data_IF_508113846226
#
_entry.id   IF_508113846226
#
_cell.length_a   1.000
_cell.length_b   1.000
_cell.length_c   1.000
_cell.angle_alpha   90.00
_cell.angle_beta   90.00
_cell.angle_gamma   90.00
#
_symmetry.space_group_name_H-M   'P 1'
#
loop_
_entity.id
_entity.type
_entity.pdbx_description
1 polymer ?
#
# COMPACT_ATOMS: atom_id res chain seq x y z
N UNK A 1 1.35 1.60 16.95
CA UNK A 1 1.50 0.18 16.07
C UNK A 1 1.58 0.33 14.44
N UNK A 2 2.54 0.23 13.65
CA UNK A 2 2.63 0.26 12.66
C UNK A 2 2.93 -1.20 12.17
N UNK A 3 1.89 -1.76 11.57
CA UNK A 3 1.80 -2.85 10.41
C UNK A 3 2.95 -3.11 9.48
N UNK A 4 4.05 -3.93 9.36
CA UNK A 4 4.92 -3.92 7.70
C UNK A 4 4.71 -5.33 7.49
N UNK A 5 4.63 -5.23 6.16
CA UNK A 5 4.26 -6.11 5.28
C UNK A 5 5.20 -6.66 4.54
N UNK A 6 6.31 -7.29 4.73
CA UNK A 6 7.53 -8.11 4.12
C UNK A 6 7.04 -8.53 3.23
N UNK A 7 7.29 -8.34 1.90
CA UNK A 7 7.17 -9.51 0.66
C UNK A 7 8.37 -9.56 0.31
N UNK A 8 8.95 -10.77 -0.15
CA UNK A 8 10.31 -11.26 -0.83
C UNK A 8 10.22 -12.09 -1.52
N UNK A 9 11.04 -11.91 -2.44
CA UNK A 9 11.56 -13.05 -3.64
C UNK A 9 12.28 -13.46 -3.24
N UNK A 10 12.05 -14.95 -3.10
CA UNK A 10 12.98 -15.75 -2.46
C UNK A 10 13.05 -17.00 -3.56
N UNK A 11 14.43 -16.84 -4.24
CA UNK A 11 14.84 -17.53 -5.16
C UNK A 11 15.43 -19.02 -3.90
N UNK A 12 15.00 -20.10 -3.56
CA UNK A 12 15.84 -21.18 -3.82
C UNK A 12 15.47 -22.57 -3.26
N UNK A 13 15.27 -23.84 -4.13
CA UNK A 13 15.48 -25.41 -3.71
C UNK A 13 14.63 -26.36 -2.78
N UNK A 14 14.18 -27.22 -2.73
CA UNK A 14 13.39 -28.39 -2.93
C UNK A 14 13.69 -29.05 -1.62
N UNK A 15 12.91 -29.07 -0.61
CA UNK A 15 13.08 -29.92 0.71
C UNK A 15 11.86 -30.52 1.13
N UNK A 16 11.89 -31.78 0.73
CA UNK A 16 10.56 -32.83 2.16
C UNK A 16 8.88 -32.52 1.35
N UNK A 17 8.36 -33.77 1.18
CA UNK A 17 7.24 -33.52 1.27
C UNK A 17 6.20 -34.04 2.35
N UNK A 18 6.03 -32.56 2.98
CA UNK A 18 4.84 -33.00 4.02
C UNK A 18 3.59 -33.16 3.14
N UNK A 19 3.10 -33.84 3.97
CA UNK A 19 1.58 -33.97 3.27
C UNK A 19 0.59 -32.93 3.15
N UNK A 20 0.72 -32.20 1.79
CA UNK A 20 0.66 -31.17 1.44
C UNK A 20 -1.04 -30.59 2.08
N UNK A 21 -1.71 -29.57 2.55
CA UNK A 21 -2.94 -29.56 2.60
C UNK A 21 -3.81 -29.01 1.31
N UNK A 22 -3.13 -29.07 0.36
CA UNK A 22 -3.59 -28.45 -0.74
C UNK A 22 -3.52 -29.80 -1.91
N UNK A 23 -4.83 -30.16 -0.97
CA UNK A 23 -5.17 -31.66 -1.52
C UNK A 23 -6.26 -31.80 -3.25
N UNK A 24 -6.90 -30.36 -3.06
CA UNK A 24 -7.88 -30.54 -3.94
C UNK A 24 -7.49 -29.91 -5.42
N UNK A 25 -8.10 -29.25 -6.56
CA UNK A 25 -7.70 -28.57 -7.40
C UNK A 25 -8.86 -28.38 -8.16
N UNK A 26 -8.96 -26.95 -8.72
CA UNK A 26 -10.08 -26.38 -9.89
C UNK A 26 -9.42 -26.02 -10.72
N UNK A 27 -9.73 -25.77 -11.77
CA UNK A 27 -9.18 -25.02 -13.29
C UNK A 27 -10.19 -23.80 -13.53
N UNK A 28 -9.89 -22.58 -13.76
CA UNK A 28 -10.59 -21.53 -14.30
C UNK A 28 -9.90 -21.73 -15.71
N UNK A 29 -10.34 -20.62 -16.98
CA UNK A 29 -9.60 -20.10 -17.82
C UNK A 29 -8.18 -19.62 -17.83
N UNK A 30 -7.42 -19.45 -16.99
CA UNK A 30 -6.54 -18.82 -16.62
C UNK A 30 -5.34 -19.35 -15.60
N UNK A 31 -6.06 -20.22 -14.63
CA UNK A 31 -5.42 -20.68 -13.35
C UNK A 31 -5.89 -22.32 -13.24
N UNK A 32 -4.68 -22.96 -12.41
CA UNK A 32 -5.09 -24.41 -11.96
C UNK A 32 -4.79 -23.53 -10.40
N UNK A 33 -6.12 -23.52 -9.41
CA UNK A 33 -5.95 -23.33 -8.44
C UNK A 33 -6.09 -24.62 -7.29
N UNK A 34 -4.89 -24.97 -6.89
CA UNK A 34 -4.60 -26.01 -5.49
C UNK A 34 -4.83 -25.52 -4.24
N UNK A 35 -5.90 -25.94 -3.74
CA UNK A 35 -6.47 -25.65 -2.23
C UNK A 35 -6.66 -26.96 -0.92
N UNK A 36 -7.34 -26.19 -0.20
CA UNK A 36 -7.68 -26.96 0.89
C UNK A 36 -8.80 -27.28 0.90
N UNK A 37 -9.93 -28.75 0.88
CA UNK A 37 -10.85 -29.22 0.27
C UNK A 37 -12.01 -28.77 1.68
N UNK A 38 -11.48 -28.04 2.82
CA UNK A 38 -12.25 -28.20 3.94
C UNK A 38 -13.17 -26.53 3.47
N UNK A 39 -12.51 -25.91 2.68
CA UNK A 39 -12.43 -24.40 2.00
C UNK A 39 -12.55 -24.04 0.50
N UNK A 40 -13.52 -24.79 0.01
CA UNK A 40 -13.60 -24.51 -1.50
C UNK A 40 -14.13 -23.32 -1.81
N UNK A 41 -14.85 -22.58 -0.88
CA UNK A 41 -15.53 -20.84 -1.58
C UNK A 41 -14.24 -19.92 -1.17
N UNK A 42 -13.58 -20.27 -0.45
CA UNK A 42 -12.26 -19.29 -0.23
C UNK A 42 -11.53 -19.57 -1.37
N UNK A 43 -11.03 -21.07 -2.60
CA UNK A 43 -10.91 -21.00 -3.40
C UNK A 43 -11.30 -20.60 -4.43
N UNK A 44 -12.66 -20.50 -4.70
CA UNK A 44 -13.25 -19.96 -5.72
C UNK A 44 -13.05 -18.59 -5.89
N UNK A 45 -13.18 -18.13 -4.50
CA UNK A 45 -13.29 -16.46 -4.06
C UNK A 45 -11.86 -16.29 -4.78
N UNK A 46 -10.55 -17.36 -4.07
CA UNK A 46 -9.34 -16.53 -4.58
C UNK A 46 -9.10 -16.45 -6.31
N UNK A 47 -9.92 -17.59 -6.58
CA UNK A 47 -9.71 -17.74 -8.36
C UNK A 47 -10.37 -16.56 -9.24
N UNK A 48 -11.48 -15.78 -8.72
CA UNK A 48 -12.29 -14.68 -8.98
C UNK A 48 -11.06 -14.02 -8.96
N UNK A 49 -11.14 -13.48 -7.93
CA UNK A 49 -9.92 -12.49 -7.97
C UNK A 49 -9.03 -12.45 -8.40
N UNK A 50 -8.09 -13.39 -8.62
CA UNK A 50 -6.93 -13.64 -9.21
C UNK A 50 -7.30 -13.57 -10.80
N UNK A 51 -8.55 -13.81 -11.69
CA UNK A 51 -9.01 -14.07 -12.61
C UNK A 51 -8.96 -12.30 -12.94
N UNK A 52 -9.82 -11.78 -12.32
CA UNK A 52 -9.76 -10.03 -12.48
C UNK A 52 -8.64 -9.55 -12.47
N UNK A 53 -8.11 -9.35 -11.81
CA UNK A 53 -6.32 -9.18 -11.20
C UNK A 53 -5.66 -9.88 -12.39
N UNK A 54 -5.63 -10.60 -13.17
CA UNK A 54 -4.77 -10.76 -14.35
C UNK A 54 -5.05 -9.94 -15.70
N UNK A 55 -6.65 -9.56 -15.54
CA UNK A 55 -6.99 -8.96 -16.89
C UNK A 55 -6.91 -7.29 -16.30
N UNK A 56 -6.62 -6.74 -15.46
CA UNK A 56 -5.91 -5.76 -15.00
C UNK A 56 -5.18 -5.39 -15.60
N UNK A 57 -4.04 -6.29 -14.93
CA UNK A 57 -2.70 -6.20 -15.00
C UNK A 57 -1.96 -6.49 -16.31
N UNK A 58 -2.62 -7.32 -17.26
CA UNK A 58 -2.40 -7.74 -18.88
C UNK A 58 -2.53 -6.16 -19.19
N UNK A 59 -3.94 -5.59 -19.22
CA UNK A 59 -3.56 -4.25 -19.63
C UNK A 59 -3.19 -2.81 -19.16
N UNK A 60 -2.61 -3.07 -18.18
CA UNK A 60 -1.49 -2.40 -17.48
C UNK A 60 -0.21 -2.18 -17.65
N UNK A 61 -0.09 -3.61 -17.98
CA UNK A 61 1.37 -4.07 -18.39
C UNK A 61 2.08 -4.60 -19.49
N UNK A 62 0.51 -4.38 -20.54
CA UNK A 62 0.88 -4.80 -21.97
C UNK A 62 1.13 -6.73 -21.78
N UNK A 63 0.55 -7.65 -21.56
CA UNK A 63 0.44 -8.61 -21.46
C UNK A 63 -0.77 -8.99 -21.96
N UNK A 64 -0.93 -10.04 -22.63
CA UNK A 64 -1.62 -10.97 -23.17
C UNK A 64 -1.78 -12.22 -22.75
N UNK A 65 -2.92 -12.26 -21.38
CA UNK A 65 -3.17 -13.84 -21.02
C UNK A 65 -3.70 -15.18 -22.60
N UNK A 66 -2.71 -16.19 -21.63
CA UNK A 66 -2.93 -17.21 -22.54
C UNK A 66 -3.85 -18.57 -21.84
N UNK A 67 -4.81 -18.83 -22.61
CA UNK A 67 -5.73 -19.69 -21.55
C UNK A 67 -5.23 -20.93 -21.57
N UNK A 68 -4.74 -21.57 -22.73
CA UNK A 68 -3.61 -22.41 -22.69
C UNK A 68 -2.26 -22.85 -21.61
N UNK A 69 -2.52 -21.74 -21.19
CA UNK A 69 -1.27 -21.60 -20.15
C UNK A 69 -1.34 -20.97 -18.78
N UNK A 70 -2.32 -21.85 -18.04
CA UNK A 70 -2.87 -21.78 -16.69
C UNK A 70 -1.47 -21.02 -15.83
N UNK A 71 -1.68 -20.19 -14.66
CA UNK A 71 -0.92 -20.02 -13.80
C UNK A 71 -1.41 -20.96 -13.01
N UNK A 72 0.11 -22.03 -11.89
CA UNK A 72 -0.82 -22.43 -10.91
C UNK A 72 -0.54 -21.50 -9.53
N UNK A 73 -1.92 -21.40 -8.87
CA UNK A 73 -2.39 -20.65 -7.84
C UNK A 73 -2.45 -21.59 -6.63
N UNK A 74 -2.01 -21.30 -5.82
CA UNK A 74 -1.84 -22.15 -4.31
C UNK A 74 -2.36 -21.43 -3.31
N UNK A 75 -3.45 -22.05 -2.65
CA UNK A 75 -4.46 -20.89 -1.90
C UNK A 75 -4.49 -21.64 -0.87
N UNK A 76 -3.95 -21.02 0.37
CA UNK A 76 -3.73 -21.19 1.79
C UNK A 76 -4.11 -20.59 2.48
N UNK A 77 -5.78 -21.46 2.93
CA UNK A 77 -6.52 -21.06 4.08
C UNK A 77 -6.06 -19.95 5.24
N UNK A 78 -5.16 -20.74 5.96
CA UNK A 78 -4.51 -20.17 7.20
C UNK A 78 -2.88 -19.39 6.92
N UNK A 79 -2.51 -18.16 7.47
CA UNK A 79 -1.17 -18.09 7.41
C UNK A 79 -0.04 -18.82 7.81
N UNK A 80 -0.87 -20.03 9.01
CA UNK A 80 0.13 -21.16 9.62
C UNK A 80 0.13 -22.27 8.65
N UNK A 81 -0.35 -22.52 7.69
CA UNK A 81 -0.71 -23.52 6.56
C UNK A 81 0.59 -23.04 5.59
N UNK A 82 0.46 -21.46 5.61
CA UNK A 82 1.22 -20.77 4.56
C UNK A 82 2.50 -21.03 4.98
N UNK A 83 2.89 -20.42 6.04
CA UNK A 83 4.10 -20.71 6.33
C UNK A 83 5.08 -22.07 6.43
N UNK A 84 4.19 -23.23 6.67
CA UNK A 84 4.29 -24.35 7.52
C UNK A 84 4.85 -25.15 6.14
N UNK A 85 4.04 -25.07 4.88
CA UNK A 85 3.81 -25.79 4.04
C UNK A 85 4.81 -25.13 3.13
N UNK A 86 4.53 -23.88 2.88
CA UNK A 86 5.83 -22.98 2.17
C UNK A 86 7.00 -22.80 2.49
N UNK A 87 7.47 -23.47 3.33
CA UNK A 87 8.54 -23.73 4.24
C UNK A 87 9.38 -22.47 4.47
N UNK A 88 8.08 -21.37 4.57
CA UNK A 88 8.63 -19.98 4.98
C UNK A 88 9.85 -19.89 6.12
N UNK A 89 10.66 -19.26 6.14
CA UNK A 89 11.37 -18.86 7.86
C UNK A 89 11.40 -17.46 8.06
N UNK A 90 10.70 -16.59 7.34
CA UNK A 90 10.43 -15.31 7.75
C UNK A 90 8.24 -15.59 7.84
N UNK A 91 8.36 -15.02 8.83
CA UNK A 91 6.80 -15.45 9.12
C UNK A 91 5.68 -13.76 8.64
N UNK A 92 6.77 -12.99 8.79
CA UNK A 92 5.69 -11.90 7.78
C UNK A 92 5.28 -11.83 6.24
N UNK A 93 6.24 -13.07 5.67
CA UNK A 93 6.15 -13.60 4.15
C UNK A 93 4.45 -13.92 3.95
N UNK A 94 3.56 -13.12 2.63
CA UNK A 94 2.17 -13.21 2.72
C UNK A 94 1.57 -14.05 1.18
N UNK A 95 2.95 -14.00 0.69
CA UNK A 95 3.06 -14.42 -1.00
C UNK A 95 4.11 -14.72 -0.89
N UNK A 96 4.28 -15.30 -2.42
CA UNK A 96 5.46 -15.86 -3.27
C UNK A 96 5.38 -16.43 -4.28
N UNK A 97 6.10 -15.91 -5.61
CA UNK A 97 5.44 -16.19 -7.19
C UNK A 97 7.40 -16.59 -7.49
N UNK A 98 7.08 -18.02 -7.89
CA UNK A 98 8.27 -18.99 -8.61
C UNK A 98 8.35 -18.80 -9.79
N UNK A 99 9.67 -18.52 -10.41
CA UNK A 99 10.32 -17.93 -11.61
C UNK A 99 10.40 -19.61 -12.20
N UNK A 100 10.47 -20.09 -11.96
CA UNK A 100 10.79 -21.19 -12.70
C UNK A 100 9.47 -22.49 -13.21
N UNK A 101 8.45 -22.42 -12.59
CA UNK A 101 7.02 -23.12 -13.09
C UNK A 101 5.84 -22.36 -12.91
N UNK A 102 6.10 -20.73 -12.64
CA UNK A 102 5.43 -19.87 -12.36
C UNK A 102 4.37 -19.85 -11.43
N UNK A 103 4.69 -21.03 -10.34
CA UNK A 103 3.35 -21.06 -9.61
C UNK A 103 3.56 -19.83 -8.70
N UNK A 104 2.16 -18.98 -8.10
CA UNK A 104 2.43 -18.03 -7.28
C UNK A 104 1.26 -19.08 -5.89
N UNK A 105 2.15 -18.49 -4.59
CA UNK A 105 1.66 -19.21 -3.62
C UNK A 105 0.98 -17.94 -2.67
N UNK A 106 -0.28 -18.08 -1.89
CA UNK A 106 -1.27 -16.96 -1.82
C UNK A 106 -1.76 -16.91 -0.24
N UNK A 107 -1.36 -16.50 1.27
CA UNK A 107 -1.83 -16.23 2.17
C UNK A 107 -3.69 -15.90 1.90
N UNK A 108 -4.36 -16.53 1.53
CA UNK A 108 -5.65 -16.55 1.29
C UNK A 108 -6.22 -15.66 2.71
N UNK A 109 -5.83 -15.79 3.88
CA UNK A 109 -6.61 -15.81 5.30
C UNK A 109 -7.29 -14.66 5.36
N UNK A 110 -6.53 -13.40 4.59
CA UNK A 110 -6.73 -12.23 5.14
C UNK A 110 -6.30 -11.59 6.22
N UNK A 111 -5.46 -12.47 7.56
CA UNK A 111 -5.20 -12.14 8.57
C UNK A 111 -3.85 -10.88 8.93
N UNK A 112 -3.67 -10.79 7.57
CA UNK A 112 -2.44 -9.93 7.94
C UNK A 112 -2.43 -8.42 6.33
N UNK A 113 -2.74 -8.65 5.26
CA UNK A 113 -3.11 -8.35 3.44
C UNK A 113 -4.14 -8.71 3.45
N UNK A 114 -4.57 -7.90 2.69
CA UNK A 114 -6.16 -8.58 2.09
C UNK A 114 -5.70 -9.62 1.03
N UNK A 115 -6.30 -10.42 0.48
CA UNK A 115 -6.19 -11.71 -0.35
C UNK A 115 -5.77 -10.99 -1.57
N UNK A 116 -6.54 -10.02 -2.30
CA UNK A 116 -6.73 -9.20 -3.09
C UNK A 116 -4.90 -8.59 -3.12
N UNK A 117 -4.93 -7.76 -2.56
CA UNK A 117 -3.54 -7.44 -2.47
C UNK A 117 -2.64 -8.34 -2.72
N UNK A 118 -2.48 -9.06 -2.07
CA UNK A 118 -1.47 -10.50 -2.23
C UNK A 118 -1.05 -10.88 -3.52
N UNK A 119 -2.41 -11.01 -4.13
CA UNK A 119 -2.73 -11.78 -5.78
C UNK A 119 -1.99 -10.76 -6.49
N UNK A 120 -2.42 -9.86 -6.41
CA UNK A 120 -1.98 -8.53 -7.62
C UNK A 120 -0.26 -8.61 -7.36
N UNK A 121 0.28 -8.39 -6.25
CA UNK A 121 0.97 -8.57 -5.61
C UNK A 121 2.33 -9.92 -6.88
N UNK A 122 1.84 -10.74 -6.20
CA UNK A 122 2.14 -11.95 -6.72
C UNK A 122 1.93 -12.23 -8.08
N UNK A 123 1.18 -12.15 -8.76
CA UNK A 123 0.24 -12.18 -9.91
C UNK A 123 1.34 -10.80 -11.00
N UNK A 124 1.73 -10.28 -10.64
CA UNK A 124 2.55 -8.67 -10.98
C UNK A 124 3.72 -9.78 -11.35
N UNK A 125 4.54 -10.23 -10.57
CA UNK A 125 5.43 -11.24 -10.41
C UNK A 125 5.60 -11.73 -11.68
N UNK A 126 4.47 -12.84 -11.32
CA UNK A 126 4.44 -14.22 -12.72
C UNK A 126 4.27 -13.22 -14.18
N UNK A 127 3.03 -12.10 -14.54
CA UNK A 127 3.16 -11.33 -15.48
C UNK A 127 4.29 -10.84 -15.94
N UNK A 128 5.16 -9.69 -15.59
CA UNK A 128 6.82 -9.71 -15.73
C UNK A 128 7.58 -10.89 -16.10
N UNK A 129 7.17 -12.09 -15.64
CA UNK A 129 8.33 -13.21 -15.63
C UNK A 129 8.03 -13.41 -17.22
N UNK A 130 6.60 -13.71 -17.22
CA UNK A 130 5.93 -14.16 -18.87
C UNK A 130 6.13 -12.89 -19.96
N UNK A 131 6.23 -11.95 -19.96
CA UNK A 131 6.54 -10.34 -20.43
C UNK A 131 8.22 -10.50 -20.96
N UNK A 132 8.89 -10.82 -19.95
CA UNK A 132 10.07 -10.49 -19.97
C UNK A 132 11.10 -11.90 -20.51
N UNK A 133 10.46 -12.99 -20.06
CA UNK A 133 11.18 -14.38 -20.65
C UNK A 133 12.93 -14.58 -20.14
N UNK A 134 13.47 -15.00 -20.68
CA UNK A 134 14.70 -14.51 -20.91
C UNK A 134 15.38 -13.72 -19.87
N UNK A 135 14.91 -12.42 -20.69
CA UNK A 135 14.95 -11.12 -19.98
C UNK A 135 14.84 -10.59 -18.41
N UNK A 136 14.59 -11.91 -17.67
CA UNK A 136 14.14 -11.26 -16.67
C UNK A 136 15.09 -10.58 -15.59
N UNK A 137 16.28 -11.07 -15.79
CA UNK A 137 17.34 -10.40 -14.68
C UNK A 137 17.82 -9.06 -15.50
N UNK A 138 17.22 -9.03 -16.20
CA UNK A 138 17.87 -7.22 -17.08
C UNK A 138 16.79 -6.38 -15.77
N UNK A 139 16.36 -6.70 -15.38
CA UNK A 139 14.79 -5.78 -15.26
C UNK A 139 15.58 -5.74 -13.36
N UNK A 140 15.94 -4.84 -12.59
CA UNK A 140 16.79 -4.32 -11.65
C UNK A 140 15.43 -4.95 -10.34
N UNK A 141 15.70 -5.02 -9.24
CA UNK A 141 15.08 -5.89 -8.15
C UNK A 141 13.72 -4.80 -7.53
N UNK A 142 14.50 -3.56 -7.32
CA UNK A 142 13.27 -2.64 -7.18
C UNK A 142 12.73 -2.12 -7.85
N UNK A 143 12.68 -2.26 -9.59
CA UNK A 143 11.47 -2.38 -10.11
C UNK A 143 10.76 -3.38 -10.69
N UNK A 144 11.25 -4.34 -10.27
CA UNK A 144 10.50 -5.69 -10.24
C UNK A 144 9.41 -5.37 -8.86
N UNK A 145 10.08 -5.45 -7.68
CA UNK A 145 9.36 -4.79 -6.53
C UNK A 145 8.28 -3.73 -6.12
N UNK A 146 8.62 -2.37 -6.91
CA UNK A 146 8.36 -1.88 -7.47
C UNK A 146 6.81 -1.57 -7.96
N UNK A 147 7.21 -2.37 -9.33
CA UNK A 147 5.85 -2.67 -10.15
C UNK A 147 5.13 -3.63 -9.35
N UNK A 148 4.85 -4.71 -8.34
CA UNK A 148 4.48 -5.30 -7.78
C UNK A 148 3.89 -4.62 -6.72
N UNK A 149 4.66 -4.20 -5.78
CA UNK A 149 3.70 -2.85 -4.89
C UNK A 149 2.49 -2.15 -5.87
N UNK A 150 3.31 -1.14 -6.72
CA UNK A 150 2.30 0.01 -7.28
C UNK A 150 0.91 -0.65 -7.56
N UNK A 151 1.08 -2.09 -8.07
CA UNK A 151 -0.22 -2.70 -8.84
C UNK A 151 -1.04 -2.96 -7.64
N UNK A 152 -0.40 -3.54 -6.47
CA UNK A 152 -1.10 -4.17 -5.36
C UNK A 152 -1.85 -3.16 -4.49
N UNK A 153 -1.69 -1.79 -4.45
CA UNK A 153 -1.88 -1.01 -3.20
C UNK A 153 -2.20 0.33 -3.99
N UNK A 154 -3.58 0.41 -4.34
CA UNK A 154 -3.51 1.68 -4.82
C UNK A 154 -3.45 3.32 -4.06
N UNK A 155 -3.47 2.78 -2.22
CA UNK A 155 -3.12 4.16 -1.80
C UNK A 155 -2.27 3.78 -0.70
N UNK A 156 -0.69 4.65 -1.27
CA UNK A 156 0.15 3.83 -0.40
C UNK A 156 0.63 4.98 0.52
N UNK A 157 -0.15 5.35 1.58
CA UNK A 157 0.04 6.35 2.49
C UNK A 157 1.09 6.12 3.28
N UNK A 158 1.03 5.04 3.96
CA UNK A 158 2.36 4.86 4.91
C UNK A 158 3.84 4.48 4.14
N UNK A 159 3.55 4.27 3.08
CA UNK A 159 4.96 4.10 2.12
C UNK A 159 5.51 5.61 1.30
N UNK A 160 4.42 6.14 1.25
CA UNK A 160 4.55 7.67 0.61
C UNK A 160 5.06 8.41 2.44
N UNK A 161 4.59 8.47 3.41
CA UNK A 161 5.08 9.39 4.83
C UNK A 161 6.48 8.61 4.87
N UNK A 162 6.88 7.10 4.99
CA UNK A 162 8.12 6.67 5.11
C UNK A 162 9.13 7.35 4.15
N UNK A 163 8.64 7.06 2.73
CA UNK A 163 10.20 7.91 1.77
C UNK A 163 9.65 9.16 1.63
N UNK A 164 8.93 10.22 2.07
CA UNK A 164 9.24 11.48 2.59
C UNK A 164 9.97 11.28 3.80
N UNK A 165 9.94 10.82 4.56
CA UNK A 165 10.48 11.04 6.19
C UNK A 165 12.49 10.52 5.84
N UNK A 166 12.48 9.51 4.94
CA UNK A 166 13.62 8.89 4.41
C UNK A 166 14.62 10.27 3.71
N UNK A 167 13.37 10.97 3.11
CA UNK A 167 13.62 12.09 2.17
C UNK A 167 14.44 13.33 2.70
N UNK A 168 13.92 13.24 3.74
CA UNK A 168 13.49 14.73 4.93
C UNK A 168 14.91 14.49 5.69
N UNK A 169 15.43 13.26 6.19
CA UNK A 169 16.34 12.76 7.24
C UNK A 169 17.48 12.59 6.72
N UNK A 170 17.56 12.93 4.64
CA UNK A 170 18.73 12.43 3.85
C UNK A 170 19.31 11.08 4.43
N UNK A 171 17.94 10.08 4.69
CA UNK A 171 18.47 8.65 4.71
C UNK A 171 18.24 7.73 3.36
N UNK A 172 17.76 8.01 2.50
CA UNK A 172 17.27 7.76 1.01
C UNK A 172 18.05 6.78 0.92
N UNK A 173 17.90 5.23 0.22
CA UNK A 173 18.57 4.20 -0.13
C UNK A 173 18.95 4.82 -1.81
N UNK A 174 19.81 4.63 -2.22
CA UNK A 174 20.25 4.60 -3.52
C UNK A 174 19.71 3.41 -4.11
N UNK A 175 18.63 3.72 -5.29
CA UNK A 175 18.12 2.61 -6.21
C UNK A 175 19.34 2.01 -6.86
N UNK A 176 20.44 2.00 -6.97
CA UNK A 176 21.62 1.39 -7.80
C UNK A 176 21.90 0.33 -6.72
N UNK A 177 22.11 0.16 -5.33
CA UNK A 177 22.04 -0.71 -4.59
C UNK A 177 20.77 -1.54 -4.25
N UNK A 178 19.87 -1.13 -4.45
CA UNK A 178 18.96 -2.39 -4.52
C UNK A 178 18.33 -2.93 -6.08
N UNK A 179 19.55 -2.64 -6.63
CA UNK A 179 19.57 -3.79 -8.30
C UNK A 179 19.42 -5.44 -8.35
N UNK A 180 19.93 -5.85 -6.67
CA UNK A 180 20.30 -7.27 -6.57
C UNK A 180 19.40 -7.68 -5.40
N UNK A 181 19.53 -6.94 -4.01
CA UNK A 181 18.65 -7.76 -3.03
C UNK A 181 18.60 -6.56 -2.50
N UNK A 182 17.63 -6.48 -1.87
CA UNK A 182 17.12 -5.53 -0.70
C UNK A 182 17.54 -5.46 1.12
N UNK A 183 18.15 -4.25 1.54
CA UNK A 183 18.81 -4.10 2.91
C UNK A 183 17.86 -5.22 3.63
N UNK A 184 18.26 -6.05 4.63
CA UNK A 184 17.46 -6.89 5.77
C UNK A 184 16.51 -5.87 6.76
N UNK A 185 16.97 -5.18 6.88
CA UNK A 185 17.35 -4.23 8.40
C UNK A 185 15.83 -2.98 7.64
N UNK A 186 16.18 -2.69 6.58
CA UNK A 186 15.86 -1.34 5.74
C UNK A 186 14.50 -1.93 4.99
N UNK A 187 13.96 -3.19 4.64
CA UNK A 187 13.29 -3.88 3.57
C UNK A 187 12.26 -2.99 3.14
N UNK A 188 11.49 -2.33 4.40
CA UNK A 188 10.57 -1.80 4.04
C UNK A 188 10.47 -0.45 3.95
N UNK A 189 11.77 0.34 3.73
CA UNK A 189 12.19 1.55 3.01
C UNK A 189 12.16 1.31 1.66
N UNK A 190 13.23 0.12 1.20
CA UNK A 190 13.40 -0.34 -0.11
C UNK A 190 12.30 -0.85 -0.93
N UNK A 191 11.40 -1.03 -0.38
CA UNK A 191 9.68 -1.30 -0.99
C UNK A 191 8.88 -0.37 -1.31
N UNK A 192 8.80 0.67 -0.28
CA UNK A 192 8.47 1.83 -0.48
C UNK A 192 9.18 3.08 -1.32
N UNK A 193 10.47 3.20 -1.36
CA UNK A 193 11.42 3.89 -2.47
C UNK A 193 11.04 3.09 -3.38
N UNK A 194 10.75 2.08 -3.84
CA UNK A 194 10.52 1.17 -4.83
C UNK A 194 9.57 1.79 -5.86
N UNK A 195 8.74 1.50 -4.93
CA UNK A 195 7.20 1.43 -5.18
C UNK A 195 6.66 3.05 -5.76
N UNK A 196 7.20 4.32 -4.75
CA UNK A 196 7.33 5.43 -4.94
C UNK A 196 8.25 5.98 -6.50
N UNK A 197 9.15 5.03 -6.63
CA UNK A 197 9.93 5.38 -7.81
C UNK A 197 9.13 5.00 -9.32
N UNK A 198 8.66 3.73 -9.18
CA UNK A 198 7.29 3.42 -10.26
C UNK A 198 6.19 4.33 -10.25
N UNK A 199 5.58 4.54 -9.23
CA UNK A 199 4.84 6.04 -9.08
C UNK A 199 5.08 7.05 -10.01
N UNK A 200 6.39 7.50 -9.16
CA UNK A 200 6.69 8.89 -9.94
C UNK A 200 7.24 8.84 -11.52
N UNK A 201 7.48 7.45 -11.87
CA UNK A 201 7.51 7.05 -13.92
C UNK A 201 6.02 7.35 -14.16
N UNK A 202 4.89 6.91 -13.73
CA UNK A 202 3.31 6.66 -13.47
C UNK A 202 2.74 8.03 -14.41
N UNK A 203 3.50 8.84 -13.35
CA UNK A 203 3.09 10.31 -12.96
C UNK A 203 3.48 11.31 -13.68
N UNK A 204 4.70 10.99 -14.08
CA UNK A 204 5.81 12.17 -15.35
C UNK A 204 5.59 11.36 -16.05
N UNK A 205 5.95 10.45 -16.88
CA UNK A 205 5.87 9.88 -18.10
C UNK A 205 5.11 8.77 -18.83
N UNK A 206 3.59 9.16 -17.78
CA UNK A 206 2.17 8.44 -18.31
C UNK A 206 2.03 7.30 -17.76
N UNK A 207 0.75 6.54 -17.76
CA UNK A 207 0.47 5.34 -17.14
C UNK A 207 0.40 4.02 -17.85
N UNK A 208 1.00 4.22 -19.04
CA UNK A 208 1.40 3.38 -20.12
C UNK A 208 3.34 3.43 -19.98
N UNK A 209 4.10 4.46 -19.31
CA UNK A 209 5.44 4.02 -19.31
C UNK A 209 5.99 2.58 -18.84
N UNK A 210 5.45 2.21 -17.74
CA UNK A 210 6.02 0.54 -17.28
C UNK A 210 5.63 -0.40 -18.21
N UNK A 211 4.35 -0.28 -19.14
CA UNK A 211 3.85 -1.33 -20.21
C UNK A 211 5.25 -0.78 -21.67
N UNK A 212 5.55 0.27 -21.74
CA UNK A 212 7.02 0.41 -22.74
C UNK A 212 7.85 0.30 -21.95
N UNK A 213 8.79 0.15 -20.74
CA UNK A 213 9.85 0.29 -20.20
C UNK A 213 9.63 -1.93 -20.78
N UNK A 214 8.48 -2.53 -19.82
CA UNK A 214 8.91 -3.89 -19.69
C UNK A 214 9.27 -4.25 -21.73
N UNK A 215 8.09 -3.90 -22.35
CA UNK A 215 8.39 -4.00 -23.94
C UNK A 215 10.15 -4.02 -24.61
N UNK A 216 10.37 -2.76 -23.84
CA UNK A 216 11.60 -2.68 -24.65
C UNK A 216 12.80 -3.71 -23.73
N UNK A 217 12.56 -4.00 -22.75
CA UNK A 217 13.41 -4.69 -21.94
C UNK A 217 13.62 -6.33 -22.80
N UNK A 218 12.01 -6.88 -22.97
CA UNK A 218 11.65 -7.78 -23.49
C UNK A 218 11.93 -7.98 -25.00
N UNK A 219 12.74 -6.70 -25.56
CA UNK A 219 13.25 -6.79 -27.06
C UNK A 219 14.49 -6.92 -27.09
N UNK A 220 15.30 -5.69 -25.85
CA UNK A 220 17.01 -5.52 -26.11
C UNK A 220 17.20 -6.51 -24.70
N UNK A 221 16.82 -6.66 -24.19
CA UNK A 221 17.68 -7.14 -22.83
C UNK A 221 17.99 -5.79 -21.99
N UNK A 222 18.44 -4.91 -21.81
CA UNK A 222 18.71 -4.15 -21.12
C UNK A 222 17.80 -2.56 -20.83
N UNK A 223 18.07 -2.89 -19.48
CA UNK A 223 16.93 -2.14 -18.66
C UNK A 223 17.59 -0.46 -18.94
N UNK A 224 18.98 -0.12 -19.02
CA UNK A 224 19.17 1.06 -19.44
C UNK A 224 18.71 1.65 -20.45
N UNK A 225 18.79 1.21 -21.50
CA UNK A 225 18.00 1.36 -23.16
C UNK A 225 16.97 1.53 -22.62
N UNK A 226 15.94 0.46 -22.29
CA UNK A 226 14.39 0.57 -22.15
C UNK A 226 14.05 1.94 -20.87
N UNK A 227 14.49 1.82 -20.48
CA UNK A 227 14.43 3.22 -19.43
C UNK A 227 14.72 4.48 -20.10
N UNK A 228 15.63 4.56 -21.10
CA UNK A 228 15.94 5.85 -21.79
C UNK A 228 14.74 5.46 -23.36
N UNK A 229 14.43 4.43 -23.53
CA UNK A 229 13.14 4.74 -24.31
C UNK A 229 12.14 4.92 -24.02
N UNK A 230 11.49 4.73 -22.81
CA UNK A 230 10.71 4.62 -21.96
C UNK A 230 10.09 6.36 -21.48
N UNK A 231 11.32 6.68 -21.02
CA UNK A 231 11.54 8.55 -20.39
C UNK A 231 12.05 9.53 -20.89
N UNK A 232 13.07 9.24 -21.65
CA UNK A 232 13.95 9.62 -22.65
C UNK A 232 15.26 10.47 -21.87
N UNK A 233 15.68 9.63 -20.33
CA UNK A 233 16.45 9.83 -19.59
C UNK A 233 17.17 8.69 -19.20
N UNK A 234 18.37 9.05 -18.97
CA UNK A 234 19.01 7.79 -18.49
C UNK A 234 19.13 7.56 -16.54
N UNK A 235 18.83 6.31 -16.23
CA UNK A 235 19.12 6.32 -14.60
C UNK A 235 18.98 7.02 -14.00
N UNK A 236 20.43 7.18 -14.02
CA UNK A 236 21.11 8.48 -13.10
C UNK A 236 20.33 9.96 -13.18
N UNK A 237 19.89 9.84 -14.24
CA UNK A 237 18.66 11.28 -14.14
C UNK A 237 17.47 11.25 -13.70
N UNK A 238 17.15 9.82 -14.37
CA UNK A 238 15.52 9.54 -13.46
C UNK A 238 15.71 9.42 -12.13
N UNK A 239 16.50 8.69 -11.44
CA UNK A 239 16.39 8.67 -9.85
C UNK A 239 17.02 10.09 -9.17
N UNK A 240 17.74 10.84 -9.93
CA UNK A 240 17.72 12.11 -9.15
C UNK A 240 16.58 12.82 -9.38
N UNK A 241 16.06 12.89 -10.34
CA UNK A 241 14.46 13.73 -10.92
C UNK A 241 13.44 13.12 -9.84
N UNK A 242 13.50 11.87 -9.48
CA UNK A 242 12.75 11.09 -8.33
C UNK A 242 12.88 11.75 -7.34
N UNK A 243 13.62 11.36 -6.55
CA UNK A 243 14.28 11.96 -5.03
C UNK A 243 13.90 13.69 -5.06
N UNK A 244 14.32 14.21 -6.18
CA UNK A 244 13.88 15.59 -6.08
C UNK A 244 12.66 15.74 -6.21
N UNK A 245 11.77 15.21 -6.92
CA UNK A 245 10.10 15.49 -6.17
C UNK A 245 9.67 14.87 -4.95
N UNK A 246 10.33 13.78 -4.24
CA UNK A 246 9.69 13.58 -3.16
C UNK A 246 10.17 14.42 -2.13
N UNK A 247 11.49 15.37 -2.30
CA UNK A 247 11.61 16.56 -1.40
C UNK A 247 10.48 17.68 -1.72
N UNK A 248 10.12 17.94 -2.80
CA UNK A 248 9.25 19.14 -3.37
C UNK A 248 7.74 18.66 -2.90
N UNK A 249 7.60 17.58 -2.63
CA UNK A 249 6.32 16.98 -2.34
C UNK A 249 5.94 17.01 -0.96
N UNK A 250 6.93 16.69 -0.25
CA UNK A 250 7.46 16.87 1.32
C UNK A 250 7.21 17.56 1.63
N UNK A 251 8.31 19.09 1.21
CA UNK A 251 8.46 20.84 2.04
C UNK A 251 6.91 20.98 1.69
N UNK A 252 6.19 20.84 0.32
CA UNK A 252 4.84 21.62 0.30
C UNK A 252 4.23 20.65 1.60
N UNK A 253 3.74 19.34 1.61
CA UNK A 253 2.61 19.18 2.58
C UNK A 253 3.30 19.26 3.82
N UNK A 254 4.49 19.89 4.62
CA UNK A 254 4.99 19.94 5.84
C UNK A 254 4.69 21.39 6.17
N UNK A 255 4.77 22.15 5.48
CA UNK A 255 3.82 23.80 5.16
C UNK A 255 2.49 23.63 5.36
N UNK A 256 2.03 22.72 4.14
CA UNK A 256 0.76 22.55 4.34
C UNK A 256 -0.18 22.38 5.91
N UNK A 257 0.74 20.89 6.24
CA UNK A 257 0.68 20.30 8.34
C UNK A 257 0.36 22.00 9.23
N UNK A 258 1.48 22.43 9.11
CA UNK A 258 1.91 23.27 10.06
C UNK A 258 0.73 24.66 9.71
N UNK A 259 0.33 24.79 8.80
CA UNK A 259 -0.45 26.21 8.48
C UNK A 259 -1.60 25.71 9.14
N UNK A 260 -2.20 24.62 8.73
CA UNK A 260 -3.85 23.75 8.91
C UNK A 260 -3.43 23.42 10.93
N UNK A 261 -2.10 23.03 11.30
CA UNK A 261 -2.42 22.98 12.26
C UNK A 261 -2.70 24.46 13.45
N UNK A 262 -2.28 25.56 12.93
CA UNK A 262 -1.90 26.85 13.68
C UNK A 262 -3.44 27.26 13.15
N UNK A 263 -3.99 26.99 12.02
CA UNK A 263 -5.50 27.49 11.89
C UNK A 263 -6.48 26.57 12.55
N UNK A 264 -6.37 25.09 12.81
CA UNK A 264 -7.24 24.40 13.58
C UNK A 264 -6.74 24.91 15.58
N UNK A 265 -5.96 25.37 15.77
CA UNK A 265 -5.46 25.72 16.61
C UNK A 265 -6.41 27.66 17.48
N UNK A 266 -6.13 28.63 16.42
CA UNK A 266 -6.82 29.97 16.24
C UNK A 266 -8.27 29.09 16.92
N UNK A 267 -8.89 28.40 15.82
CA UNK A 267 -10.13 28.23 15.74
C UNK A 267 -10.49 27.62 17.13
N UNK A 268 -9.59 26.49 17.34
CA UNK A 268 -10.52 26.11 19.13
C UNK A 268 -9.97 27.26 19.97
N UNK A 269 -9.41 28.18 20.10
CA UNK A 269 -8.90 29.72 21.15
C UNK A 269 -10.13 30.29 20.99
N UNK A 270 -10.45 30.37 19.88
CA UNK A 270 -12.02 31.48 19.33
C UNK A 270 -13.36 30.95 20.15
N UNK A 271 -12.97 29.53 19.74
CA UNK A 271 -14.82 28.86 20.65
C UNK A 271 -14.61 29.07 22.17
N UNK A 272 -13.71 28.54 22.81
CA UNK A 272 -13.08 28.75 23.95
C UNK A 272 -13.61 29.84 24.59
N UNK A 273 -12.91 31.31 24.12
CA UNK A 273 -13.38 32.37 24.37
C UNK A 273 -14.67 32.97 24.34
N UNK A 274 -15.70 32.48 22.86
CA UNK A 274 -16.82 32.43 22.57
C UNK A 274 -17.53 31.98 23.60
N UNK A 275 -17.02 30.49 24.42
CA UNK A 275 -17.70 29.66 25.43
C UNK A 275 -17.42 30.28 26.47
N UNK A 276 -16.34 31.04 27.04
CA UNK A 276 -16.45 32.05 28.19
C UNK A 276 -17.24 33.24 28.29
N UNK A 277 -17.25 34.04 27.00
CA UNK A 277 -17.93 35.42 26.95
C UNK A 277 -19.56 34.56 27.00
N UNK A 278 -19.97 33.42 26.13
CA UNK A 278 -21.20 33.44 26.52
C UNK A 278 -21.63 32.83 28.03
N UNK A 279 -20.95 31.94 28.57
CA UNK A 279 -20.95 31.66 30.32
C UNK A 279 -21.20 32.89 31.18
N UNK A 280 -20.18 34.06 30.69
CA UNK A 280 -20.24 34.88 31.70
C UNK A 280 -21.43 35.85 31.21
N UNK A 281 -22.10 35.75 30.27
CA UNK A 281 -23.60 36.61 29.51
C UNK A 281 -24.53 36.01 30.42
N UNK A 282 -24.55 34.84 29.99
CA UNK A 282 -25.32 33.85 31.06
C UNK A 282 -25.68 33.56 32.54
N UNK A 283 -24.50 33.69 33.15
CA UNK A 283 -24.42 34.34 34.50
C UNK A 283 -24.79 36.03 34.72
N UNK A 284 -24.59 37.04 34.02
CA UNK A 284 -25.45 38.22 34.44
C UNK A 284 -26.78 37.93 34.05
N UNK A 285 -27.36 37.73 33.16
CA UNK A 285 -28.59 37.41 32.92
C UNK A 285 -29.57 36.86 34.14
N UNK A 286 -28.56 36.02 35.01
CA UNK A 286 -29.37 35.41 36.05
C UNK A 286 -29.35 35.62 37.11
N UNK A 287 -28.35 36.47 37.63
CA UNK A 287 -28.06 37.23 38.62
C UNK A 287 -28.65 38.35 38.92
N UNK A 288 -29.67 39.55 37.40
CA UNK A 288 -30.28 40.07 36.81
C UNK A 288 -31.84 39.86 37.31
N UNK A 289 -31.92 38.51 36.58
CA UNK A 289 -33.26 37.52 37.15
C UNK A 289 -33.04 37.26 38.63
N UNK A 290 -32.23 36.88 39.61
CA UNK A 290 -32.83 36.70 40.72
C UNK A 290 -33.30 37.98 41.76
N UNK A 291 -32.36 39.28 40.93
CA UNK A 291 -32.31 40.53 41.78
C UNK A 291 -33.76 40.90 41.48
N UNK A 292 -34.29 40.59 40.01
CA UNK A 292 -35.95 41.74 39.73
C UNK A 292 -36.59 40.17 40.75
N UNK A 293 -36.57 38.93 41.35
CA UNK A 293 -37.32 37.91 41.70
C UNK A 293 -37.01 38.67 43.21
N UNK A 294 -36.22 38.71 43.62
CA UNK A 294 -35.93 39.49 44.99
C UNK A 294 -36.94 40.61 45.10
N UNK A 295 -36.74 41.61 44.13
CA UNK A 295 -36.90 42.86 44.45
C UNK A 295 -39.05 42.42 44.65
N UNK A 296 -39.43 41.77 43.32
CA UNK A 296 -40.44 41.22 43.36
C UNK A 296 -41.17 40.09 44.56
N UNK A 297 -40.64 40.02 45.27
CA UNK A 297 -41.14 39.05 46.33
C UNK A 297 -41.27 39.91 47.39
N UNK A 298 -40.06 40.92 47.68
CA UNK A 298 -40.07 42.26 48.70
C UNK A 298 -40.93 42.78 48.84
N UNK A 299 -41.73 43.28 47.16
CA UNK A 299 -42.65 43.96 46.95
C UNK A 299 -43.98 43.50 47.26
N UNK A 300 -44.27 42.11 46.91
CA UNK A 300 -45.43 41.60 47.33
C UNK A 300 -45.41 41.47 49.13
N UNK A 301 -44.39 40.87 49.79
CA UNK A 301 -44.71 40.56 51.45
C UNK A 301 -44.61 42.60 52.31
N UNK A 302 -44.37 43.54 51.16
CA UNK A 302 -44.34 44.91 51.71
C UNK A 302 -45.95 45.24 51.42
N UNK A 303 -46.49 44.90 50.41
CA UNK A 303 -47.55 45.26 49.81
C UNK A 303 -48.72 44.04 51.01
N UNK A 304 -48.26 42.54 51.27
CA UNK A 304 -48.80 41.73 52.06
C UNK A 304 -48.76 42.66 53.84
N UNK A 305 -47.92 43.36 53.67
CA UNK A 305 -47.73 43.40 55.33
C UNK A 305 -48.46 44.11 56.34
N UNK A 306 -49.19 43.22 57.26
CA UNK A 306 -49.88 44.47 57.84
C UNK A 306 -49.59 45.35 58.75
N UNK A 307 -50.05 46.61 58.32
CA UNK A 307 -50.28 48.04 59.36
C UNK A 307 -51.20 47.64 60.21
N UNK A 308 -50.29 47.36 61.81
CA UNK A 308 -50.81 47.42 62.69
C UNK A 308 -50.11 48.28 64.00
#
# INVERSE_FOLDING_TARGET
MQFCWLFFLLLFISGSASATVLTATMTTTYFTVHYDPKDPYLAESAAQVASDELLRLAKDLGYEPEPQRRIPLMVYRTHHSFIKEGGHKDRYVVGTAHTGDERISVDASGAFVTMKTVISHELTHAVVFRILGRHVDALPLWMHEGLAKYQSEPYPDADDALVAQAAADGTLIALADLKKRFPGKRSDLAYAESSSAVRYMVHKYGSSAPKRLLAEIAKSGSFDKALFEATGVVEKEFVSQWAGSISKRYRLLRTWRILSALGGSTMAILAIIAFIIRRKRMARAAREWEWEEFEDSMSRQLRDWPHR
#
